data_IF_952832213632
#
_entry.id   IF_952832213632
#
_cell.length_a   1.000
_cell.length_b   1.000
_cell.length_c   1.000
_cell.angle_alpha   90.00
_cell.angle_beta   90.00
_cell.angle_gamma   90.00
#
_symmetry.space_group_name_H-M   'P 1'
#
loop_
_entity.id
_entity.type
_entity.pdbx_description
1 polymer ?
#
# COMPACT_ATOMS: atom_id res chain seq x y z
N UNK A 1 -18.61 -19.16 -7.96
CA UNK A 1 -17.39 -20.37 -8.28
C UNK A 1 -17.90 -21.65 -8.20
N UNK A 2 -17.95 -22.19 -9.28
CA UNK A 2 -18.55 -23.57 -9.14
C UNK A 2 -18.17 -24.49 -8.22
N UNK A 3 -19.11 -25.38 -7.38
CA UNK A 3 -18.11 -26.98 -7.24
C UNK A 3 -17.96 -27.56 -8.03
N UNK A 4 -16.95 -28.65 -7.84
CA UNK A 4 -17.03 -29.84 -8.73
C UNK A 4 -18.26 -31.25 -7.89
N UNK A 5 -19.07 -31.60 -8.38
CA UNK A 5 -19.43 -32.87 -7.96
C UNK A 5 -18.78 -34.19 -7.53
N UNK A 6 -19.58 -34.57 -6.31
CA UNK A 6 -18.94 -36.03 -6.30
C UNK A 6 -18.45 -37.02 -7.22
N UNK A 7 -19.22 -37.51 -8.52
CA UNK A 7 -19.38 -38.07 -9.20
C UNK A 7 -18.06 -37.99 -10.24
N UNK A 8 -17.84 -36.52 -10.64
CA UNK A 8 -17.03 -35.89 -11.17
C UNK A 8 -15.66 -36.26 -10.35
N UNK A 9 -15.70 -35.95 -9.35
CA UNK A 9 -14.44 -35.87 -8.11
C UNK A 9 -13.71 -37.10 -7.97
N UNK A 10 -14.65 -38.57 -8.20
CA UNK A 10 -14.28 -39.26 -8.45
C UNK A 10 -13.99 -40.43 -10.06
N UNK A 11 -14.22 -39.52 -10.77
CA UNK A 11 -13.80 -40.01 -12.28
C UNK A 11 -12.88 -39.42 -12.36
N UNK A 12 -12.43 -38.39 -11.79
CA UNK A 12 -10.71 -37.45 -12.20
C UNK A 12 -10.39 -38.76 -10.95
N UNK A 13 -10.48 -39.20 -9.95
CA UNK A 13 -9.29 -40.12 -8.88
C UNK A 13 -9.13 -41.47 -9.79
N UNK A 14 -10.52 -41.81 -10.50
CA UNK A 14 -9.82 -43.15 -11.05
C UNK A 14 -9.11 -43.02 -12.42
N UNK A 15 -8.32 -41.66 -12.77
CA UNK A 15 -7.53 -41.55 -13.62
C UNK A 15 -6.27 -41.08 -13.14
N UNK A 16 -6.16 -40.82 -12.11
CA UNK A 16 -4.72 -40.33 -11.06
C UNK A 16 -4.95 -38.52 -11.51
N UNK A 17 -6.53 -37.94 -11.34
CA UNK A 17 -6.09 -36.79 -11.96
C UNK A 17 -6.46 -36.06 -10.55
N UNK A 18 -5.58 -34.84 -10.31
CA UNK A 18 -6.67 -34.02 -9.16
C UNK A 18 -7.22 -32.73 -9.50
N UNK A 19 -8.49 -32.87 -8.45
CA UNK A 19 -8.84 -31.36 -8.94
C UNK A 19 -9.78 -31.23 -7.32
N UNK A 20 -9.81 -29.59 -7.80
CA UNK A 20 -10.44 -29.09 -6.42
C UNK A 20 -11.07 -28.13 -7.16
N UNK A 21 -12.28 -27.87 -6.43
CA UNK A 21 -13.36 -26.85 -6.77
C UNK A 21 -13.50 -25.78 -5.70
N UNK A 22 -14.69 -24.60 -5.98
CA UNK A 22 -14.30 -23.61 -5.23
C UNK A 22 -13.18 -22.70 -5.19
N UNK A 23 -12.63 -22.80 -6.39
CA UNK A 23 -10.75 -22.13 -6.07
C UNK A 23 -11.43 -20.02 -6.14
N UNK A 24 -10.71 -19.72 -5.56
CA UNK A 24 -10.68 -18.37 -5.48
C UNK A 24 -10.49 -17.85 -7.06
N UNK A 25 -11.11 -16.89 -7.56
CA UNK A 25 -11.17 -15.86 -8.67
C UNK A 25 -9.56 -15.42 -8.87
N UNK A 26 -9.01 -15.18 -7.81
CA UNK A 26 -7.92 -14.65 -7.92
C UNK A 26 -6.91 -15.47 -7.45
N UNK A 27 -6.80 -16.66 -7.28
CA UNK A 27 -5.91 -18.05 -6.83
C UNK A 27 -6.22 -18.88 -8.41
N UNK A 28 -7.56 -18.87 -9.19
CA UNK A 28 -7.46 -18.92 -10.49
C UNK A 28 -6.23 -18.32 -11.46
N UNK A 29 -6.27 -16.55 -11.31
CA UNK A 29 -5.61 -16.10 -11.75
C UNK A 29 -3.60 -15.72 -11.50
N UNK A 30 -3.65 -16.32 -10.16
CA UNK A 30 -2.84 -16.58 -9.70
C UNK A 30 -1.45 -17.64 -10.80
N UNK A 31 -2.57 -18.82 -10.19
CA UNK A 31 -2.31 -20.27 -11.16
C UNK A 31 -2.18 -20.18 -12.36
N UNK A 32 -2.85 -19.17 -13.44
CA UNK A 32 -2.37 -18.99 -14.21
C UNK A 32 -1.02 -18.23 -14.62
N UNK A 33 -0.77 -17.20 -14.03
CA UNK A 33 0.25 -16.23 -14.06
C UNK A 33 1.38 -17.21 -13.23
N UNK A 34 1.52 -17.92 -12.52
CA UNK A 34 2.36 -19.24 -12.17
C UNK A 34 3.01 -20.50 -13.05
N UNK A 35 2.02 -21.32 -13.40
CA UNK A 35 1.96 -22.34 -14.43
C UNK A 35 2.14 -21.54 -15.59
N UNK A 36 1.63 -20.65 -16.60
CA UNK A 36 0.77 -20.77 -17.86
C UNK A 36 -0.15 -21.05 -18.48
N UNK A 37 -1.11 -21.50 -17.50
CA UNK A 37 -2.26 -21.83 -18.07
C UNK A 37 -3.65 -20.89 -18.59
N UNK A 38 -4.27 -21.62 -19.46
CA UNK A 38 -5.58 -20.26 -19.45
C UNK A 38 -6.91 -20.51 -19.06
N UNK A 39 -7.42 -19.77 -18.01
CA UNK A 39 -9.06 -20.31 -17.56
C UNK A 39 -9.85 -19.73 -18.27
N UNK A 40 -10.46 -21.20 -18.83
CA UNK A 40 -11.60 -21.50 -19.70
C UNK A 40 -12.98 -21.52 -18.88
N UNK A 41 -14.05 -20.94 -19.51
CA UNK A 41 -15.37 -21.13 -19.54
C UNK A 41 -15.94 -22.42 -19.29
N UNK A 42 -15.80 -23.04 -20.92
CA UNK A 42 -16.21 -24.43 -21.22
C UNK A 42 -14.90 -25.31 -21.67
N UNK A 43 -14.84 -26.31 -20.85
CA UNK A 43 -14.52 -27.89 -20.72
C UNK A 43 -14.35 -28.29 -22.54
N UNK A 44 -15.26 -27.71 -23.42
CA UNK A 44 -15.14 -27.92 -25.44
C UNK A 44 -13.80 -27.13 -25.50
N UNK A 45 -13.52 -26.23 -25.45
CA UNK A 45 -12.53 -25.40 -25.80
C UNK A 45 -10.97 -24.91 -25.01
N UNK A 46 -11.20 -26.76 -24.42
CA UNK A 46 -9.80 -27.09 -23.75
C UNK A 46 -8.47 -27.37 -25.01
N UNK A 47 -7.80 -27.07 -25.01
CA UNK A 47 -6.65 -27.59 -25.98
C UNK A 47 -5.39 -27.98 -25.35
N UNK A 48 -4.33 -28.74 -25.68
CA UNK A 48 -2.80 -28.79 -25.08
C UNK A 48 -2.37 -27.28 -24.64
N UNK A 49 -2.43 -26.26 -25.40
CA UNK A 49 -1.39 -25.36 -25.07
C UNK A 49 -2.31 -24.24 -24.14
N UNK A 50 -3.35 -24.87 -23.57
CA UNK A 50 -3.98 -24.18 -22.75
C UNK A 50 -3.86 -24.64 -21.87
N UNK A 51 -3.02 -25.66 -20.93
CA UNK A 51 -2.73 -26.62 -20.13
C UNK A 51 -1.25 -25.55 -19.45
N UNK A 52 -1.12 -25.09 -18.47
CA UNK A 52 -0.49 -24.74 -17.77
C UNK A 52 0.95 -25.71 -17.07
N UNK A 53 2.17 -25.73 -16.58
CA UNK A 53 2.81 -26.82 -16.24
C UNK A 53 3.80 -26.29 -14.78
N UNK A 54 4.13 -26.94 -14.05
CA UNK A 54 4.73 -26.58 -12.68
C UNK A 54 5.39 -28.13 -12.85
N UNK A 55 6.76 -27.50 -12.06
CA UNK A 55 7.85 -28.80 -11.78
C UNK A 55 7.17 -29.95 -10.65
N UNK A 56 6.62 -29.24 -10.03
CA UNK A 56 6.05 -29.92 -8.63
C UNK A 56 4.76 -29.11 -7.91
N UNK A 57 3.92 -30.38 -7.48
CA UNK A 57 2.67 -30.11 -6.99
C UNK A 57 2.91 -31.40 -5.95
N UNK A 58 2.32 -30.24 -4.64
CA UNK A 58 2.34 -31.45 -3.34
C UNK A 58 1.04 -30.68 -2.28
N UNK A 59 0.06 -31.77 -2.31
CA UNK A 59 -0.38 -31.22 -0.84
C UNK A 59 0.29 -31.21 0.46
N UNK A 60 0.40 -30.17 1.36
CA UNK A 60 1.05 -30.43 2.38
C UNK A 60 0.36 -29.24 3.75
N UNK A 61 -0.19 -30.48 4.82
CA UNK A 61 -0.59 -29.42 5.72
C UNK A 61 0.29 -28.62 6.25
N UNK A 62 -0.47 -27.40 6.85
CA UNK A 62 0.06 -26.38 7.38
C UNK A 62 -0.75 -26.06 8.59
N UNK A 63 -0.64 -25.93 10.12
CA UNK A 63 -1.67 -25.57 10.86
C UNK A 63 -2.72 -26.00 10.62
N UNK A 64 -2.64 -27.26 10.84
CA UNK A 64 -3.92 -28.01 10.28
C UNK A 64 -4.96 -28.39 9.40
N UNK A 65 -4.62 -27.16 8.52
CA UNK A 65 -5.34 -26.86 7.26
C UNK A 65 -4.03 -27.66 5.59
N UNK A 66 -5.12 -28.19 4.48
CA UNK A 66 -4.48 -29.02 3.97
C UNK A 66 -4.14 -27.37 2.33
N UNK A 67 -2.86 -27.42 1.99
CA UNK A 67 -2.39 -26.90 1.32
C UNK A 67 -1.92 -27.20 -0.45
N UNK A 68 -2.45 -26.47 -1.42
CA UNK A 68 -2.37 -27.40 -2.52
C UNK A 68 -1.23 -26.32 -3.06
N UNK A 69 -0.25 -26.63 -3.41
CA UNK A 69 1.48 -25.85 -3.72
C UNK A 69 1.97 -26.05 -4.77
N UNK A 70 2.30 -25.54 -6.09
CA UNK A 70 2.76 -25.48 -7.09
C UNK A 70 3.70 -24.77 -7.32
N UNK A 71 5.22 -25.67 -7.23
CA UNK A 71 6.31 -25.12 -7.50
C UNK A 71 7.42 -25.24 -8.42
N UNK A 72 8.20 -24.77 -8.39
CA UNK A 72 9.28 -24.51 -10.29
C UNK A 72 8.40 -24.16 -11.30
N UNK A 73 7.67 -23.26 -11.29
CA UNK A 73 7.20 -22.93 -12.39
C UNK A 73 7.80 -21.99 -13.34
N UNK A 74 7.85 -22.54 -14.67
CA UNK A 74 9.21 -21.76 -15.43
C UNK A 74 9.09 -20.49 -15.72
N UNK A 75 7.64 -19.97 -16.02
CA UNK A 75 6.83 -18.96 -16.10
C UNK A 75 6.89 -18.13 -15.65
N UNK A 76 7.25 -17.96 -13.82
CA UNK A 76 6.11 -17.77 -12.80
C UNK A 76 6.45 -15.99 -12.81
N UNK A 77 5.03 -15.46 -13.15
CA UNK A 77 5.09 -13.63 -12.77
C UNK A 77 4.01 -13.52 -11.15
N UNK A 78 4.22 -14.66 -10.60
CA UNK A 78 3.21 -15.03 -9.62
C UNK A 78 3.85 -15.95 -8.30
N UNK A 79 4.06 -15.29 -7.34
CA UNK A 79 4.61 -16.04 -5.91
C UNK A 79 3.43 -15.84 -5.18
N UNK A 80 3.76 -17.09 -4.15
CA UNK A 80 2.66 -16.81 -2.27
C UNK A 80 3.88 -17.13 -1.58
N UNK A 81 3.91 -16.59 -0.56
CA UNK A 81 4.38 -16.72 0.98
C UNK A 81 3.43 -16.95 1.60
N UNK A 82 4.05 -18.03 2.44
CA UNK A 82 2.89 -18.64 3.59
C UNK A 82 3.39 -18.16 4.96
N UNK A 83 2.08 -17.35 5.62
CA UNK A 83 2.53 -16.40 6.60
C UNK A 83 2.18 -17.35 7.81
N UNK A 84 2.46 -17.61 8.86
CA UNK A 84 2.87 -18.33 10.06
C UNK A 84 2.97 -17.78 11.38
N UNK A 85 2.12 -18.00 12.50
CA UNK A 85 2.25 -16.79 14.30
C UNK A 85 1.10 -17.66 14.66
N UNK A 86 1.50 -17.39 16.23
CA UNK A 86 0.66 -17.68 17.07
C UNK A 86 -0.92 -17.24 17.08
N UNK A 87 -0.94 -15.95 16.69
CA UNK A 87 -2.56 -14.97 17.00
C UNK A 87 -2.71 -14.11 15.22
N UNK A 88 -3.46 -13.92 14.92
CA UNK A 88 -3.85 -13.45 13.92
C UNK A 88 -3.90 -12.26 13.47
N UNK A 89 -3.47 -11.07 14.72
CA UNK A 89 -3.44 -9.85 15.15
C UNK A 89 -2.11 -10.00 14.74
N UNK A 90 -0.88 -10.90 14.89
CA UNK A 90 0.43 -10.55 14.77
C UNK A 90 0.65 -11.11 12.96
N UNK A 91 -0.03 -12.07 12.29
CA UNK A 91 -0.30 -12.33 11.23
C UNK A 91 -0.44 -10.88 10.09
N UNK A 92 -1.41 -10.11 10.48
CA UNK A 92 -2.10 -9.13 9.76
C UNK A 92 -0.68 -7.87 10.00
N UNK A 93 0.00 -8.05 10.81
CA UNK A 93 1.07 -7.17 10.94
C UNK A 93 2.33 -7.53 10.39
N UNK A 94 2.43 -8.53 10.34
CA UNK A 94 3.51 -9.18 9.16
C UNK A 94 2.83 -9.08 7.90
N UNK A 95 2.14 -9.45 7.67
CA UNK A 95 1.69 -9.13 5.98
C UNK A 95 2.03 -7.52 5.97
N UNK A 96 0.94 -6.88 6.81
CA UNK A 96 1.26 -5.66 6.36
C UNK A 96 2.74 -5.00 6.37
N UNK A 97 3.97 -5.37 7.06
CA UNK A 97 4.83 -5.40 6.98
C UNK A 97 5.84 -5.36 5.77
N UNK A 98 5.25 -7.17 5.39
CA UNK A 98 5.93 -7.34 4.75
C UNK A 98 5.48 -6.63 2.72
N UNK A 99 4.03 -6.74 3.32
CA UNK A 99 3.74 -6.07 1.92
C UNK A 99 4.43 -4.38 1.56
N UNK A 100 4.60 -3.68 2.63
CA UNK A 100 5.32 -2.30 2.22
C UNK A 100 6.83 -2.75 2.01
N UNK A 101 7.48 -3.69 2.83
CA UNK A 101 8.92 -4.00 2.33
C UNK A 101 9.17 -4.47 0.54
N UNK A 102 8.30 -5.09 0.13
CA UNK A 102 7.78 -5.44 -1.18
C UNK A 102 7.76 -3.93 -1.88
N UNK A 103 6.69 -3.36 -1.83
CA UNK A 103 6.48 -2.28 -2.34
C UNK A 103 7.39 -1.27 -2.28
N UNK A 104 8.63 -0.86 -1.75
CA UNK A 104 9.86 -0.12 -1.06
C UNK A 104 10.57 -0.75 -2.16
N UNK A 105 11.43 -2.17 -2.19
CA UNK A 105 12.12 -3.05 -3.45
C UNK A 105 11.75 -3.03 -4.80
N UNK A 106 9.94 -2.85 -5.08
CA UNK A 106 9.54 -2.57 -6.25
C UNK A 106 9.94 -1.00 -6.68
N UNK A 107 9.86 -0.32 -5.81
CA UNK A 107 9.81 0.97 -6.30
C UNK A 107 11.51 1.48 -6.39
N UNK A 108 12.10 0.93 -5.75
CA UNK A 108 13.55 1.24 -5.79
C UNK A 108 14.24 0.32 -6.71
N UNK A 109 13.76 -0.86 -7.13
CA UNK A 109 14.51 -1.63 -8.87
C UNK A 109 13.94 -0.44 -9.71
N UNK A 110 12.90 0.51 -9.61
CA UNK A 110 12.24 1.40 -11.05
C UNK A 110 12.86 2.81 -10.87
N UNK A 111 13.68 3.33 -9.81
CA UNK A 111 14.03 4.16 -9.45
C UNK A 111 15.53 4.30 -8.27
N UNK A 112 16.48 4.49 -9.57
CA UNK A 112 17.52 4.49 -8.68
C UNK A 112 18.31 5.21 -7.71
N UNK A 113 17.37 6.80 -7.55
CA UNK A 113 17.36 7.40 -6.95
C UNK A 113 17.06 7.72 -5.52
N UNK A 114 17.46 7.42 -4.43
CA UNK A 114 17.36 7.61 -2.79
C UNK A 114 17.88 8.44 -2.07
N UNK A 115 16.89 8.92 -0.94
CA UNK A 115 17.19 9.78 -0.10
C UNK A 115 17.10 9.36 1.65
N UNK A 116 17.99 9.94 2.45
CA UNK A 116 17.98 8.83 3.81
C UNK A 116 16.54 9.71 4.81
N UNK A 117 15.91 8.49 5.15
CA UNK A 117 14.98 8.50 5.91
C UNK A 117 14.81 9.18 7.08
N UNK A 118 13.99 8.95 8.15
CA UNK A 118 13.56 9.12 9.68
C UNK A 118 13.41 10.35 9.57
N UNK A 119 13.26 11.31 9.10
CA UNK A 119 13.13 12.73 9.22
C UNK A 119 14.78 13.51 8.53
N UNK A 120 15.64 13.12 7.88
CA UNK A 120 16.43 13.95 7.48
C UNK A 120 16.17 14.25 6.36
N UNK A 121 15.64 13.98 5.29
CA UNK A 121 15.15 14.63 4.46
C UNK A 121 14.76 15.41 4.54
N UNK A 122 13.59 15.59 5.33
CA UNK A 122 13.02 16.71 5.69
C UNK A 122 13.68 17.96 6.64
N UNK A 123 14.52 17.82 7.23
CA UNK A 123 15.37 18.84 8.10
C UNK A 123 16.14 19.16 6.88
N UNK A 124 16.75 18.81 5.79
CA UNK A 124 17.30 19.18 5.34
C UNK A 124 16.80 20.48 3.95
N UNK A 125 15.66 19.99 3.81
CA UNK A 125 14.79 20.69 2.84
C UNK A 125 14.32 22.07 3.67
N UNK A 126 14.07 22.03 5.60
CA UNK A 126 13.42 22.77 5.97
C UNK A 126 14.97 24.12 6.11
N UNK A 127 16.10 23.24 6.21
CA UNK A 127 16.96 24.13 6.58
C UNK A 127 17.22 25.15 5.07
N UNK A 128 17.23 24.49 3.74
CA UNK A 128 17.33 25.03 2.75
C UNK A 128 15.98 26.09 2.29
N UNK A 129 14.93 26.04 2.76
CA UNK A 129 13.61 27.13 2.68
C UNK A 129 14.05 27.92 3.71
N UNK A 130 14.33 27.62 4.84
CA UNK A 130 14.68 29.13 5.87
C UNK A 130 16.11 29.48 5.12
N UNK A 131 16.70 29.04 4.84
CA UNK A 131 18.31 30.12 3.85
C UNK A 131 17.75 30.75 3.21
N UNK A 132 16.97 29.95 1.97
CA UNK A 132 16.27 30.88 0.73
C UNK A 132 15.12 32.35 1.26
N UNK A 133 13.98 31.89 2.32
CA UNK A 133 13.30 32.72 3.03
C UNK A 133 14.31 34.43 3.13
N UNK A 134 15.53 33.91 3.77
CA UNK A 134 16.16 35.59 4.41
C UNK A 134 16.61 36.06 3.14
N UNK A 135 16.41 35.46 1.40
CA UNK A 135 16.80 36.36 0.63
C UNK A 135 15.51 36.64 -0.41
N UNK A 136 14.24 36.28 0.49
CA UNK A 136 12.81 37.11 0.22
C UNK A 136 12.52 38.33 0.68
N UNK A 137 12.08 39.68 -0.06
CA UNK A 137 11.97 40.56 0.70
C UNK A 137 10.11 40.28 0.77
N UNK A 138 9.76 41.14 1.93
CA UNK A 138 8.34 41.29 2.61
C UNK A 138 7.62 40.41 2.85
N UNK A 139 6.01 40.13 2.87
CA UNK A 139 5.30 39.38 3.83
C UNK A 139 5.48 37.70 3.03
N UNK A 140 5.73 37.61 1.78
CA UNK A 140 6.35 36.17 1.66
C UNK A 140 7.54 35.42 2.38
N UNK A 141 8.56 36.13 2.79
CA UNK A 141 9.82 35.65 3.68
C UNK A 141 9.26 34.90 4.72
N UNK A 142 7.85 35.64 5.39
CA UNK A 142 7.17 34.56 6.67
C UNK A 142 6.70 33.78 6.34
N UNK A 143 5.72 33.32 4.89
CA UNK A 143 5.76 32.17 4.49
C UNK A 143 6.58 30.98 3.89
N UNK A 144 7.12 31.71 3.21
CA UNK A 144 8.45 30.05 3.23
C UNK A 144 9.16 29.77 4.31
N UNK A 145 9.11 30.65 5.72
CA UNK A 145 10.07 30.49 6.98
C UNK A 145 8.58 29.66 7.20
N UNK A 146 7.29 30.06 7.06
CA UNK A 146 6.62 28.83 7.72
C UNK A 146 6.48 27.65 7.27
N UNK A 147 6.79 27.51 5.87
CA UNK A 147 6.48 26.41 5.03
C UNK A 147 7.48 25.29 5.58
N UNK A 148 8.79 25.98 5.67
CA UNK A 148 10.29 25.45 6.09
C UNK A 148 9.69 24.77 7.52
N UNK A 149 9.17 25.69 8.29
CA UNK A 149 8.98 24.84 9.56
C UNK A 149 8.09 23.70 9.56
N UNK A 150 6.79 23.66 8.75
CA UNK A 150 5.82 22.97 8.52
C UNK A 150 6.52 21.51 8.46
N UNK A 151 8.01 21.17 7.42
CA UNK A 151 8.54 19.97 7.46
C UNK A 151 9.29 19.51 8.24
N UNK A 152 9.45 20.52 9.34
CA UNK A 152 9.59 19.82 10.78
C UNK A 152 9.01 19.06 11.27
N UNK A 153 7.32 18.63 10.68
CA UNK A 153 6.15 18.20 11.69
C UNK A 153 6.71 16.78 11.67
N UNK A 154 7.37 16.25 10.46
CA UNK A 154 7.63 14.53 10.02
C UNK A 154 8.30 13.92 11.44
N UNK A 155 9.59 14.85 11.23
CA UNK A 155 11.16 13.97 12.78
C UNK A 155 10.23 14.42 13.78
N UNK A 156 9.23 15.51 14.13
CA UNK A 156 8.95 15.93 15.69
C UNK A 156 7.58 14.70 15.66
N UNK A 157 6.76 14.30 15.13
CA UNK A 157 5.98 13.56 14.89
C UNK A 157 6.32 11.68 15.02
N UNK A 158 7.85 11.42 14.47
CA UNK A 158 8.36 10.48 14.51
C UNK A 158 9.06 10.06 15.87
N UNK A 159 9.18 10.90 16.44
CA UNK A 159 9.66 11.11 17.79
C UNK A 159 8.86 11.15 18.85
N UNK A 160 7.25 11.88 18.91
CA UNK A 160 6.33 11.46 19.73
C UNK A 160 6.03 10.24 19.75
N UNK A 161 5.92 9.81 18.16
CA UNK A 161 5.24 8.54 18.15
C UNK A 161 6.13 7.34 19.27
N UNK A 162 7.18 7.79 19.11
CA UNK A 162 8.06 6.79 19.73
C UNK A 162 8.69 6.79 21.22
N UNK A 163 7.63 8.43 21.59
CA UNK A 163 7.90 8.21 23.23
C UNK A 163 9.03 8.87 23.35
N UNK A 164 9.97 9.80 22.60
CA UNK A 164 11.15 10.39 22.40
C UNK A 164 10.95 12.10 22.70
N UNK A 165 11.96 12.44 23.75
CA UNK A 165 11.89 14.32 23.64
C UNK A 165 12.17 14.64 22.33
N UNK A 166 11.07 15.13 21.59
CA UNK A 166 11.24 15.59 20.14
C UNK A 166 11.51 17.08 20.27
N UNK A 167 11.45 17.72 21.35
CA UNK A 167 12.45 19.00 21.35
C UNK A 167 13.64 18.83 21.45
N UNK A 168 14.32 17.77 22.42
CA UNK A 168 15.60 17.55 22.27
C UNK A 168 16.19 17.40 20.91
N UNK A 169 15.44 16.39 20.05
CA UNK A 169 15.65 15.61 19.15
C UNK A 169 16.23 16.29 17.94
N UNK A 170 15.26 17.10 17.81
CA UNK A 170 14.70 18.47 16.72
C UNK A 170 15.78 19.68 16.96
N UNK A 171 15.88 20.03 18.10
CA UNK A 171 17.45 21.00 18.03
C UNK A 171 18.58 20.31 17.92
N UNK A 172 18.88 19.12 18.88
CA UNK A 172 19.99 18.17 17.67
C UNK A 172 20.23 18.41 16.18
N UNK A 173 19.01 17.67 15.61
CA UNK A 173 19.04 17.57 14.35
C UNK A 173 19.40 18.81 13.15
N UNK A 174 18.49 20.08 13.87
CA UNK A 174 19.00 21.19 13.37
C UNK A 174 20.02 21.53 13.50
N UNK A 175 20.79 21.59 14.62
CA UNK A 175 22.43 21.63 14.60
C UNK A 175 23.45 20.75 13.90
N UNK A 176 22.96 20.07 13.33
CA UNK A 176 24.00 18.54 12.26
C UNK A 176 23.73 19.11 11.20
N UNK A 177 22.49 19.60 10.80
CA UNK A 177 22.22 19.93 9.45
C UNK A 177 22.78 21.21 9.15
N UNK A 178 22.74 22.10 10.26
CA UNK A 178 23.18 23.80 10.08
C UNK A 178 25.19 23.05 9.67
N UNK A 179 25.73 22.20 10.27
CA UNK A 179 26.82 22.06 10.40
C UNK A 179 27.80 20.95 9.37
N UNK A 180 26.54 21.12 7.74
CA UNK A 180 26.53 19.94 7.01
C UNK A 180 26.21 18.74 6.98
N UNK A 181 25.76 18.16 7.86
CA UNK A 181 25.70 16.48 7.75
C UNK A 181 24.14 16.72 7.32
N UNK A 182 23.74 16.44 6.23
CA UNK A 182 22.65 16.05 5.55
C UNK A 182 21.74 14.93 5.44
N UNK A 183 22.32 14.02 5.95
CA UNK A 183 21.64 12.40 6.14
C UNK A 183 21.37 12.09 7.87
N UNK A 184 21.66 12.80 8.60
CA UNK A 184 21.70 12.48 10.08
C UNK A 184 19.78 12.95 9.88
N UNK A 185 18.81 11.92 10.54
CA UNK A 185 17.89 11.83 10.87
C UNK A 185 17.22 10.97 12.10
N UNK A 186 16.32 10.75 13.01
CA UNK A 186 16.13 10.15 14.10
C UNK A 186 15.95 8.65 13.86
N UNK A 187 17.39 7.85 14.73
CA UNK A 187 17.36 6.62 14.94
C UNK A 187 16.26 6.13 16.16
N UNK A 188 15.33 5.46 15.76
CA UNK A 188 14.24 5.13 17.23
C UNK A 188 14.83 4.06 17.80
N UNK A 189 16.08 3.04 17.00
CA UNK A 189 16.08 1.89 17.99
C UNK A 189 17.59 2.22 18.81
N UNK A 190 17.98 4.23 18.72
CA UNK A 190 19.20 4.15 19.54
C UNK A 190 18.52 5.30 20.15
N UNK A 191 17.65 5.77 20.06
CA UNK A 191 16.45 6.39 20.81
C UNK A 191 17.67 8.10 20.61
N UNK A 192 18.42 8.17 19.81
CA UNK A 192 18.82 9.66 18.65
C UNK A 192 18.96 10.10 17.93
N UNK A 193 19.86 11.10 17.24
CA UNK A 193 20.11 11.34 15.82
C UNK A 193 21.17 10.37 15.61
N UNK A 194 21.34 10.00 14.23
CA UNK A 194 22.17 9.71 13.39
C UNK A 194 21.99 9.19 12.34
N UNK A 195 23.52 8.75 11.49
CA UNK A 195 23.61 9.36 9.95
C UNK A 195 22.43 7.76 8.85
N UNK A 196 21.28 8.59 8.77
CA UNK A 196 20.41 7.47 8.21
C UNK A 196 20.53 6.77 6.95
N UNK A 197 21.49 7.36 6.57
CA UNK A 197 21.94 6.74 5.13
C UNK A 197 23.31 5.58 5.17
N UNK A 198 23.80 6.28 6.35
CA UNK A 198 25.08 4.97 6.70
C UNK A 198 24.49 3.41 7.04
N UNK A 199 23.28 4.00 7.57
CA UNK A 199 22.28 2.78 8.73
C UNK A 199 21.44 2.29 7.64
N UNK A 200 21.56 2.32 6.19
CA UNK A 200 20.43 1.76 5.38
C UNK A 200 18.97 2.59 5.47
N UNK A 201 18.89 3.09 6.05
CA UNK A 201 17.39 4.03 6.05
C UNK A 201 16.98 4.77 4.92
N UNK A 202 16.99 4.11 3.92
CA UNK A 202 16.76 4.68 2.35
C UNK A 202 15.13 4.80 2.31
N UNK A 203 14.77 5.63 1.60
CA UNK A 203 13.80 6.07 1.14
C UNK A 203 13.48 6.77 -0.44
N UNK A 204 13.17 6.19 -1.42
CA UNK A 204 13.38 6.44 -3.08
C UNK A 204 13.09 7.93 -3.26
N UNK A 205 13.40 8.56 -3.71
CA UNK A 205 13.43 10.21 -3.44
C UNK A 205 12.03 10.63 -4.54
N UNK A 206 11.22 9.52 -5.19
CA UNK A 206 10.11 9.97 -6.24
C UNK A 206 8.95 9.75 -4.81
N UNK A 207 9.12 9.26 -4.26
CA UNK A 207 8.39 8.80 -2.96
C UNK A 207 7.82 10.47 -1.89
N UNK A 208 9.42 10.88 -1.99
CA UNK A 208 9.55 12.25 -1.06
C UNK A 208 8.68 13.17 -2.23
N UNK A 209 9.26 13.30 -3.35
CA UNK A 209 9.01 13.90 -4.23
C UNK A 209 6.97 14.40 -4.42
N UNK A 210 6.37 13.06 -4.68
CA UNK A 210 5.40 12.76 -5.11
C UNK A 210 4.10 13.30 -3.79
N UNK A 211 4.66 13.04 -2.39
CA UNK A 211 4.49 13.08 -1.08
C UNK A 211 4.73 14.72 -1.01
N UNK A 212 5.32 15.63 -1.49
CA UNK A 212 5.12 17.09 -1.16
C UNK A 212 4.40 17.57 -2.31
N UNK A 213 4.63 17.05 -3.47
CA UNK A 213 3.65 17.66 -4.07
C UNK A 213 2.44 17.89 -4.11
N UNK A 214 1.59 16.29 -3.20
CA UNK A 214 0.47 15.93 -3.14
C UNK A 214 0.00 17.22 -1.46
N UNK A 215 0.59 16.91 -0.88
CA UNK A 215 0.69 17.86 0.15
C UNK A 215 0.62 19.37 0.16
N UNK A 216 1.32 20.02 -0.48
CA UNK A 216 1.14 21.43 -1.47
C UNK A 216 -0.05 21.59 -2.10
N UNK A 217 -0.47 20.45 -3.28
CA UNK A 217 -1.91 20.45 -4.33
C UNK A 217 -2.71 20.70 -3.00
N UNK A 218 -2.93 19.79 -2.05
CA UNK A 218 -4.30 19.37 -1.33
C UNK A 218 -4.15 20.92 -0.16
N UNK A 219 -3.26 21.45 0.06
CA UNK A 219 -3.05 22.89 1.09
C UNK A 219 -3.32 24.03 -0.14
N UNK A 220 -3.16 24.24 -1.21
CA UNK A 220 -3.40 25.16 -1.63
C UNK A 220 -5.11 24.89 -2.00
N UNK A 221 -5.67 23.70 -2.42
CA UNK A 221 -7.11 23.84 -3.18
C UNK A 221 -7.85 23.41 -1.88
N UNK A 222 -6.87 24.02 -0.65
CA UNK A 222 -8.38 24.50 1.11
C UNK A 222 -8.14 25.43 1.40
N UNK A 223 -6.93 26.08 0.83
CA UNK A 223 -6.53 27.48 0.99
C UNK A 223 -7.35 28.09 0.18
N UNK A 224 -7.72 27.72 -1.15
CA UNK A 224 -8.72 28.36 -2.03
C UNK A 224 -9.96 28.78 -2.19
N UNK A 225 -10.37 27.98 -1.00
CA UNK A 225 -11.92 27.90 -0.91
C UNK A 225 -12.18 29.00 0.14
N UNK A 226 -12.95 30.29 -0.56
CA UNK A 226 -13.47 31.11 0.58
C UNK A 226 -14.85 31.23 0.98
N UNK A 227 -15.77 30.79 0.00
CA UNK A 227 -16.87 29.95 0.67
C UNK A 227 -16.99 28.40 0.70
N UNK A 228 -17.87 27.25 1.34
CA UNK A 228 -18.62 26.01 1.25
C UNK A 228 -19.78 26.07 1.61
N UNK A 229 -20.77 26.15 0.12
CA UNK A 229 -22.61 26.18 0.69
C UNK A 229 -23.00 24.32 0.86
N UNK A 230 -23.48 24.24 2.18
CA UNK A 230 -23.99 22.97 2.57
C UNK A 230 -25.46 23.25 1.76
N UNK A 231 -26.07 22.67 0.89
CA UNK A 231 -27.29 22.45 0.66
C UNK A 231 -28.03 21.30 1.70
N UNK A 232 -29.22 21.90 2.39
CA UNK A 232 -29.99 21.12 3.19
C UNK A 232 -30.97 20.43 2.34
N UNK A 233 -31.06 18.96 2.16
CA UNK A 233 -31.60 17.96 1.64
C UNK A 233 -32.68 18.35 1.75
N UNK A 234 -33.95 18.84 0.64
CA UNK A 234 -35.56 19.23 1.23
C UNK A 234 -36.63 17.96 1.48
N UNK A 235 -37.06 17.92 2.78
CA UNK A 235 -37.77 16.76 2.86
C UNK A 235 -38.39 16.41 1.68
N UNK A 236 -38.94 15.54 0.85
CA UNK A 236 -39.26 14.83 0.24
C UNK A 236 -40.97 14.80 0.75
N UNK A 237 -41.27 15.69 -0.28
CA UNK A 237 -43.20 16.14 0.22
C UNK A 237 -43.85 15.07 0.82
N UNK A 238 -44.66 14.17 1.48
CA UNK A 238 -45.73 12.96 1.67
C UNK A 238 -46.15 12.36 0.50
N UNK A 239 -45.50 11.05 0.11
CA UNK A 239 -45.80 10.88 -1.22
C UNK A 239 -47.61 10.26 -0.85
N UNK A 240 -48.14 11.42 -1.55
CA UNK A 240 -49.85 11.35 -1.81
C UNK A 240 -50.30 9.37 -2.09
N UNK A 241 -51.11 9.46 -1.40
CA UNK A 241 -51.64 7.94 -1.72
C UNK A 241 -52.18 7.95 -2.74
N UNK A 242 -51.46 6.75 -3.82
CA UNK A 242 -51.89 6.59 -5.05
C UNK A 242 -53.48 6.68 -5.44
N UNK A 243 -53.84 7.52 -6.24
CA UNK A 243 -55.22 7.63 -7.18
C UNK A 243 -55.38 5.90 -7.97
N UNK A 244 -56.45 5.44 -7.09
CA UNK A 244 -56.45 4.19 -7.62
C UNK A 244 -57.32 3.87 -9.36
N UNK A 245 -56.40 3.53 -9.89
CA UNK A 245 -57.17 3.77 -11.37
C UNK A 245 -58.16 2.28 -11.70
N UNK A 246 -58.94 2.99 -12.02
CA UNK A 246 -60.22 2.24 -12.16
C UNK A 246 -60.61 0.72 -13.10
N UNK A 247 -60.21 -0.11 -12.78
CA UNK A 247 -60.90 -1.24 -13.56
C UNK A 247 -62.15 -1.15 -14.59
N UNK A 248 -61.62 -0.98 -15.83
CA UNK A 248 -62.53 -1.44 -16.94
C UNK A 248 -63.85 -2.61 -16.77
N UNK A 249 -65.05 -2.75 -16.32
CA UNK A 249 -66.12 -3.78 -16.63
C UNK A 249 -66.25 -3.94 -18.07
N UNK A 250 -66.00 -5.36 -18.24
CA UNK A 250 -66.66 -5.90 -19.26
C UNK A 250 -67.36 -7.13 -18.83
N UNK A 251 -68.66 -7.21 -19.93
CA UNK A 251 -69.99 -7.84 -19.50
C UNK A 251 -69.88 -9.45 -19.70
#
# INVERSE_FOLDING_TARGET
MLPIGDVATQYFADRDMFCAGRVPAEDLRRTQRACGGAVLSSVRDMKTDSLGRCQHFTEKQVGGERYNIFTGCPAAKACTMVLRGGADQFLEETERSLHDAIMIVRRTIKNDAVVAGGGAIDMEISKHLREYSKGVAGKEQLLVAAAARAFEAIPRQLADNAGLDATGLLNKLRQRHHAGDVWYGIDIQKEDIADNYVNCVWEPAVVKINAITAACEAATQILSIDETIKNVKSEAPPQMPGRGMGRPMMG
#
